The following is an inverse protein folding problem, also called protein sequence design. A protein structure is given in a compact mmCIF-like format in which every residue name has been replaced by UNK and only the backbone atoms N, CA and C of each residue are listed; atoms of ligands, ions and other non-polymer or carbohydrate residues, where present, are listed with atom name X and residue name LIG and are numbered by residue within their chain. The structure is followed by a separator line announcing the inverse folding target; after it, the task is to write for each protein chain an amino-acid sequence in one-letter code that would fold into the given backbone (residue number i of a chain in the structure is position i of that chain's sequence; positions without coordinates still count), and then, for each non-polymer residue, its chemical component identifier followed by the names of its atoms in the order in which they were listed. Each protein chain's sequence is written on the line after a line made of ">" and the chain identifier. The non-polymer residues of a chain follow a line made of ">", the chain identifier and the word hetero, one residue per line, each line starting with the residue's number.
data_IF_319359385910
#
_entry.id   IF_319359385910
#
_cell.length_a   1.000
_cell.length_b   1.000
_cell.length_c   1.000
_cell.angle_alpha   90.00
_cell.angle_beta   90.00
_cell.angle_gamma   90.00
#
_symmetry.space_group_name_H-M   'P 1'
#
loop_
_entity.id
_entity.type
_entity.pdbx_description
1 polymer ?
#
# COMPACT_ATOMS: atom_id res chain seq x y z
N UNK A 1 -1.30 -0.45 1.93
CA UNK A 1 -2.16 -0.81 3.05
C UNK A 1 -1.38 -1.47 4.66
N UNK A 2 -1.49 -0.95 5.40
CA UNK A 2 -0.89 -1.39 7.02
C UNK A 2 -2.12 -2.44 7.98
N UNK A 3 -0.77 -2.56 8.62
CA UNK A 3 -2.23 -2.89 10.18
C UNK A 3 -2.09 -1.54 10.67
N UNK A 4 -3.40 -1.72 11.26
CA UNK A 4 -3.76 -0.72 12.24
C UNK A 4 -2.64 -0.45 13.68
N UNK A 5 -2.36 0.85 13.13
CA UNK A 5 -1.26 1.08 14.58
C UNK A 5 -1.50 0.96 16.10
N UNK A 6 -2.91 0.38 15.90
CA UNK A 6 -3.40 0.27 18.09
C UNK A 6 -3.18 -0.84 18.00
N UNK A 7 -3.04 -1.59 16.95
CA UNK A 7 -2.95 -3.03 17.11
C UNK A 7 -1.14 -3.66 18.18
N UNK A 8 -0.51 -2.42 17.80
CA UNK A 8 0.92 -2.65 18.45
C UNK A 8 0.63 -2.24 19.82
N UNK A 9 0.43 -1.18 20.15
CA UNK A 9 -0.12 -0.69 21.58
C UNK A 9 -0.81 -1.41 22.71
N UNK A 10 -0.36 -1.65 23.17
CA UNK A 10 -0.80 -2.48 24.45
C UNK A 10 -1.58 -1.92 25.35
N UNK A 11 -1.17 -0.36 25.42
CA UNK A 11 -1.93 0.27 26.19
C UNK A 11 -3.28 0.83 25.78
N UNK A 12 -3.44 0.61 24.33
CA UNK A 12 -5.10 0.49 23.85
C UNK A 12 -5.80 -0.95 23.22
N UNK A 13 -5.00 -1.76 24.24
CA UNK A 13 -5.47 -3.68 23.90
C UNK A 13 -4.82 -3.94 22.99
N UNK A 14 -3.92 -3.85 22.10
CA UNK A 14 -3.11 -4.42 20.95
C UNK A 14 -2.21 -5.16 21.41
N UNK A 15 -2.02 -6.22 20.57
CA UNK A 15 -1.05 -7.30 21.06
C UNK A 15 -0.03 -7.92 20.29
N UNK A 16 1.16 -7.06 19.93
CA UNK A 16 2.55 -7.29 19.87
C UNK A 16 2.51 -8.30 19.35
N UNK A 17 2.95 -9.10 20.45
CA UNK A 17 3.02 -10.75 20.33
C UNK A 17 2.49 -10.95 19.25
N UNK A 18 0.99 -11.16 19.54
CA UNK A 18 0.24 -11.73 18.05
C UNK A 18 0.22 -11.32 16.70
N UNK A 19 1.10 -10.41 16.20
CA UNK A 19 1.78 -9.98 15.40
C UNK A 19 2.94 -10.52 15.51
N UNK A 20 3.86 -10.55 15.79
CA UNK A 20 4.82 -11.20 16.09
C UNK A 20 5.09 -12.89 15.60
N UNK A 21 4.01 -13.66 16.29
CA UNK A 21 3.21 -15.14 15.47
C UNK A 21 2.71 -15.00 14.66
N UNK A 22 2.03 -13.84 13.64
CA UNK A 22 1.53 -13.92 12.59
C UNK A 22 2.76 -13.28 11.36
N UNK A 23 3.62 -12.39 12.15
CA UNK A 23 5.12 -12.56 10.99
C UNK A 23 6.04 -13.75 10.80
N UNK A 24 6.03 -14.37 11.74
CA UNK A 24 7.24 -16.22 12.33
C UNK A 24 5.82 -16.78 11.50
N UNK A 25 4.81 -16.84 11.78
CA UNK A 25 4.21 -17.82 10.63
C UNK A 25 4.29 -17.59 8.99
N UNK A 26 4.56 -16.36 8.29
CA UNK A 26 4.76 -15.90 7.29
C UNK A 26 6.21 -15.85 6.46
N UNK A 27 7.53 -16.12 7.57
CA UNK A 27 8.73 -16.60 7.46
C UNK A 27 9.35 -15.41 7.06
N UNK A 28 8.76 -14.06 7.72
CA UNK A 28 8.95 -12.95 7.43
C UNK A 28 9.99 -12.48 9.00
N UNK A 29 10.85 -11.55 8.78
CA UNK A 29 11.48 -11.28 10.18
C UNK A 29 10.83 -10.40 11.34
N UNK A 30 10.29 -11.10 12.38
CA UNK A 30 9.88 -10.61 13.20
C UNK A 30 10.12 -9.68 14.02
N UNK A 31 11.43 -8.95 13.94
CA UNK A 31 11.87 -8.05 15.30
C UNK A 31 11.69 -6.63 14.50
N UNK A 32 10.80 -6.76 12.66
CA UNK A 32 9.95 -5.42 12.54
C UNK A 32 9.10 -4.72 13.41
N UNK A 33 8.26 -5.77 14.26
CA UNK A 33 7.14 -5.94 15.23
C UNK A 33 7.97 -4.98 16.79
N UNK A 34 9.23 -5.12 16.92
CA UNK A 34 9.75 -4.37 17.79
C UNK A 34 9.98 -3.46 17.53
N UNK A 35 10.87 -2.67 16.02
CA UNK A 35 11.29 -1.76 15.27
C UNK A 35 10.07 -0.86 15.32
N UNK A 36 9.07 -1.16 14.98
CA UNK A 36 7.07 -0.47 15.22
C UNK A 36 6.65 0.24 16.60
N UNK A 37 6.91 -0.61 17.50
CA UNK A 37 6.61 -0.43 18.79
C UNK A 37 7.53 0.67 19.29
N UNK A 38 8.82 0.18 18.74
CA UNK A 38 10.03 1.07 19.88
C UNK A 38 9.26 2.54 19.36
N UNK A 39 9.95 2.57 17.95
CA UNK A 39 9.24 4.17 17.23
C UNK A 39 8.24 4.61 17.26
N UNK A 40 6.85 3.73 17.77
CA UNK A 40 5.95 4.84 18.06
C UNK A 40 5.75 5.23 19.41
N UNK A 41 6.45 4.18 20.35
CA UNK A 41 6.87 4.37 22.07
C UNK A 41 7.60 5.96 21.78
N UNK A 42 8.86 5.93 20.94
CA UNK A 42 9.14 7.17 20.73
C UNK A 42 8.77 8.26 20.12
N UNK A 43 8.38 8.18 19.28
CA UNK A 43 7.10 9.20 18.48
C UNK A 43 6.33 10.05 19.73
N UNK A 44 5.45 9.04 20.29
CA UNK A 44 4.25 9.12 21.27
C UNK A 44 4.90 10.24 22.19
N UNK A 45 6.40 9.90 22.39
CA UNK A 45 6.86 10.82 23.77
C UNK A 45 7.15 12.30 23.57
N UNK A 46 7.83 12.12 22.11
CA UNK A 46 8.19 13.49 21.26
C UNK A 46 7.05 14.70 20.81
N UNK A 47 5.92 13.59 20.77
CA UNK A 47 4.76 14.09 20.24
C UNK A 47 3.87 14.79 21.74
N UNK A 48 4.29 14.33 22.71
CA UNK A 48 3.77 14.88 23.83
C UNK A 48 4.57 16.07 24.47
N UNK A 49 5.94 15.68 23.92
CA UNK A 49 7.00 16.98 24.21
C UNK A 49 6.96 18.55 23.24
N UNK A 50 6.81 17.83 22.47
CA UNK A 50 6.07 18.95 21.81
C UNK A 50 4.82 19.59 22.11
N UNK A 51 3.50 19.41 22.57
CA UNK A 51 2.72 19.89 23.44
C UNK A 51 3.08 20.63 24.81
N UNK A 52 3.84 19.95 25.40
CA UNK A 52 4.84 20.52 26.52
C UNK A 52 5.48 22.04 26.23
N UNK A 53 6.22 21.78 24.88
CA UNK A 53 6.76 22.80 24.27
C UNK A 53 6.22 23.90 24.44
N UNK A 54 5.31 23.84 23.15
CA UNK A 54 3.77 24.48 22.94
C UNK A 54 2.83 25.77 24.08
N UNK A 55 3.04 24.66 25.33
CA UNK A 55 2.17 25.29 26.22
C UNK A 55 3.20 26.05 27.42
N UNK A 56 4.71 25.50 26.71
CA UNK A 56 5.67 26.18 28.16
C UNK A 56 6.19 28.12 27.04
N UNK A 57 6.28 27.74 25.66
CA UNK A 57 6.36 29.02 24.99
C UNK A 57 5.18 30.11 24.65
N UNK A 58 3.87 29.67 25.23
CA UNK A 58 2.77 30.42 25.97
C UNK A 58 3.10 30.68 26.96
N UNK A 59 3.25 30.18 27.74
CA UNK A 59 3.58 30.73 29.23
C UNK A 59 4.76 31.65 28.94
N UNK A 60 6.15 31.76 28.38
CA UNK A 60 6.54 32.33 28.40
C UNK A 60 6.53 34.18 27.97
N UNK A 61 4.97 33.81 26.36
CA UNK A 61 4.82 34.18 25.96
C UNK A 61 3.71 35.76 26.69
N UNK A 62 2.99 34.95 27.83
CA UNK A 62 2.12 35.56 28.36
C UNK A 62 3.25 36.15 29.58
N UNK A 63 4.38 35.93 30.33
CA UNK A 63 4.65 36.53 31.49
C UNK A 63 5.26 37.82 30.69
N UNK A 64 6.16 37.65 29.44
CA UNK A 64 6.44 38.74 28.37
C UNK A 64 5.45 39.80 28.33
N UNK A 65 4.26 39.70 28.11
CA UNK A 65 2.84 40.58 28.23
C UNK A 65 2.65 41.21 29.42
N UNK A 66 2.69 40.44 30.96
CA UNK A 66 2.57 40.66 32.01
C UNK A 66 3.30 42.04 32.27
N UNK A 67 4.60 41.62 32.16
CA UNK A 67 5.55 42.70 32.48
C UNK A 67 5.69 43.36 31.55
N UNK A 68 5.29 43.57 30.52
CA UNK A 68 5.61 44.82 29.41
C UNK A 68 4.40 45.85 30.26
N UNK A 69 2.93 44.97 30.19
CA UNK A 69 1.78 45.99 30.51
C UNK A 69 2.34 46.55 32.23
N UNK A 70 2.92 46.04 33.29
CA UNK A 70 2.79 46.60 34.30
C UNK A 70 4.73 47.67 34.06
N UNK A 71 5.19 47.82 32.50
CA UNK A 71 6.25 48.99 32.48
C UNK A 71 7.31 48.15 33.91
N UNK A 72 7.50 46.93 33.36
CA UNK A 72 8.82 46.84 34.26
C UNK A 72 10.21 47.05 33.45
N UNK A 73 11.19 47.41 33.88
CA UNK A 73 12.61 47.70 32.78
C UNK A 73 12.68 46.14 31.90
N UNK A 74 13.08 46.00 31.03
CA UNK A 74 13.49 45.15 30.33
C UNK A 74 14.55 44.54 30.79
N UNK A 75 15.36 44.67 31.03
CA UNK A 75 16.70 44.34 32.05
C UNK A 75 17.52 43.80 30.17
N UNK A 76 18.91 44.38 30.54
CA UNK A 76 19.83 44.07 29.17
C UNK A 76 20.66 42.83 29.48
N UNK A 77 20.70 41.83 30.54
CA UNK A 77 21.48 40.44 30.65
C UNK A 77 20.50 39.71 30.18
N UNK A 78 21.62 38.72 29.14
CA UNK A 78 20.54 37.95 28.50
C UNK A 78 21.13 36.60 29.22
N UNK A 79 22.23 36.72 30.30
CA UNK A 79 22.53 35.09 31.14
C UNK A 79 21.23 34.74 31.81
N UNK A 80 20.98 33.40 31.56
CA UNK A 80 20.15 32.94 31.75
C UNK A 80 20.53 31.79 33.15
N UNK A 81 19.98 31.67 34.42
CA UNK A 81 20.75 30.58 35.14
C UNK A 81 20.71 28.97 34.51
N UNK A 82 21.56 28.38 34.61
CA UNK A 82 21.64 27.21 33.49
C UNK A 82 20.37 26.53 34.53
N UNK A 83 19.82 26.33 35.82
CA UNK A 83 18.95 25.87 36.28
C UNK A 83 17.44 25.71 35.55
N UNK A 84 16.93 26.81 34.71
CA UNK A 84 16.12 27.14 34.20
C UNK A 84 16.33 26.22 32.78
N UNK A 85 17.29 25.93 31.76
CA UNK A 85 17.92 25.71 31.11
C UNK A 85 17.91 23.59 30.82
N UNK A 86 18.30 23.72 32.63
CA UNK A 86 17.94 22.28 32.81
C UNK A 86 17.21 21.42 33.22
N UNK A 87 16.20 22.15 33.51
CA UNK A 87 14.71 22.11 34.31
C UNK A 87 13.54 22.93 32.80
N UNK A 88 14.17 22.89 31.53
CA UNK A 88 12.94 23.20 30.72
C UNK A 88 11.41 22.78 31.15
N UNK A 89 11.52 21.42 30.85
CA UNK A 89 10.39 20.54 30.70
C UNK A 89 9.47 21.21 32.22
N UNK A 90 10.05 21.32 33.06
CA UNK A 90 9.61 21.60 34.40
C UNK A 90 9.44 23.44 34.63
N UNK A 91 9.12 23.95 33.64
CA UNK A 91 9.29 25.96 33.74
C UNK A 91 7.89 26.01 34.05
N UNK A 92 7.82 26.85 34.71
CA UNK A 92 6.45 27.81 35.60
C UNK A 92 6.15 29.26 35.34
N UNK A 93 4.88 29.53 35.49
CA UNK A 93 5.00 31.23 35.62
C UNK A 93 5.60 31.53 36.57
N UNK A 94 5.85 31.27 37.66
CA UNK A 94 6.20 31.49 38.72
C UNK A 94 7.78 31.54 38.95
N UNK A 95 8.53 30.71 38.16
CA UNK A 95 9.94 31.10 38.00
C UNK A 95 10.18 31.77 36.66
N UNK A 96 9.41 32.35 35.78
CA UNK A 96 9.61 33.13 35.01
C UNK A 96 9.43 34.55 35.63
N UNK A 97 8.95 34.86 36.43
CA UNK A 97 8.70 36.20 37.86
C UNK A 97 9.97 36.94 37.72
N UNK A 98 11.00 35.83 38.30
CA UNK A 98 12.33 36.39 38.83
C UNK A 98 13.19 36.55 37.84
N UNK A 99 12.67 36.39 36.13
CA UNK A 99 13.64 36.78 35.25
C UNK A 99 13.27 38.14 34.78
N UNK A 100 14.55 38.76 33.83
CA UNK A 100 14.40 40.05 32.74
C UNK A 100 13.20 39.72 31.37
N UNK A 101 12.68 40.38 31.20
CA UNK A 101 11.88 40.51 29.80
C UNK A 101 13.20 39.70 28.67
N UNK A 102 14.20 40.15 28.53
CA UNK A 102 15.24 40.22 28.26
C UNK A 102 15.77 38.49 28.44
N UNK A 103 16.20 37.91 29.34
CA UNK A 103 16.13 36.80 30.10
C UNK A 103 15.26 35.88 29.41
N UNK A 104 13.90 35.97 29.89
CA UNK A 104 12.65 35.40 29.19
C UNK A 104 12.51 35.61 27.44
N UNK A 105 13.11 35.78 27.06
CA UNK A 105 13.19 36.32 25.63
C UNK A 105 14.26 35.11 24.77
N UNK A 106 15.07 34.79 25.76
CA UNK A 106 16.36 34.21 25.41
C UNK A 106 15.74 32.65 25.98
N UNK A 107 14.75 32.45 26.78
CA UNK A 107 14.70 31.66 26.97
C UNK A 107 13.46 30.37 26.28
N UNK A 108 12.44 31.44 25.24
CA UNK A 108 11.36 31.34 24.40
C UNK A 108 12.60 30.57 23.43
N UNK A 109 13.53 31.63 22.80
CA UNK A 109 14.11 30.99 22.29
C UNK A 109 15.17 29.88 21.96
N UNK A 110 15.23 29.32 23.31
CA UNK A 110 16.06 28.10 22.91
C UNK A 110 14.88 27.03 22.45
N UNK A 111 13.51 27.37 23.76
CA UNK A 111 12.32 26.65 23.32
C UNK A 111 12.30 26.03 22.06
N UNK A 112 12.08 27.89 21.19
CA UNK A 112 11.64 27.58 19.35
C UNK A 112 12.98 26.48 19.15
N UNK A 113 14.20 26.60 19.47
CA UNK A 113 14.95 26.02 19.02
C UNK A 113 14.73 24.39 19.29
N UNK A 114 14.67 24.30 20.76
CA UNK A 114 13.93 22.52 21.08
C UNK A 114 13.15 21.90 20.38
N UNK A 115 12.16 23.15 20.11
CA UNK A 115 10.61 22.62 18.88
C UNK A 115 10.93 22.03 18.02
N UNK A 116 12.02 22.86 17.20
CA UNK A 116 12.69 22.43 15.60
C UNK A 116 13.41 21.24 15.88
N UNK A 117 14.34 21.16 17.06
CA UNK A 117 14.95 19.67 17.04
C UNK A 117 13.90 18.57 17.41
N UNK A 118 13.20 18.40 18.42
CA UNK A 118 12.01 17.63 18.77
C UNK A 118 11.32 17.37 17.37
N UNK A 119 10.81 18.18 16.42
CA UNK A 119 9.61 18.20 15.19
C UNK A 119 10.96 17.20 14.34
N UNK A 120 12.58 17.50 13.86
CA UNK A 120 13.18 16.39 12.72
C UNK A 120 12.43 14.96 13.88
N UNK A 121 13.27 14.82 15.14
CA UNK A 121 12.94 13.85 15.72
C UNK A 121 11.63 13.06 15.54
N UNK A 122 10.66 14.08 15.32
CA UNK A 122 9.45 13.19 15.38
C UNK A 122 8.87 12.91 13.80
N UNK A 123 9.39 13.78 13.02
CA UNK A 123 9.43 13.21 11.41
C UNK A 123 10.37 11.67 10.82
N UNK A 124 11.41 11.67 11.75
CA UNK A 124 12.41 10.45 11.72
C UNK A 124 11.82 9.11 12.40
N UNK A 125 11.32 9.69 13.90
CA UNK A 125 10.36 8.21 13.93
C UNK A 125 9.59 7.64 13.13
N UNK A 126 8.41 8.75 12.60
CA UNK A 126 7.60 8.52 11.79
C UNK A 126 7.94 8.14 10.62
N UNK A 127 9.05 7.87 10.31
CA UNK A 127 9.42 7.75 8.92
C UNK A 127 9.90 6.38 9.17
N UNK A 128 10.91 6.23 9.86
CA UNK A 128 11.57 4.50 10.68
C UNK A 128 10.43 3.48 10.91
N UNK A 129 8.75 4.06 11.78
CA UNK A 129 7.59 3.59 11.99
C UNK A 129 6.77 2.95 10.90
N UNK A 130 6.79 3.69 9.63
CA UNK A 130 6.09 3.42 8.80
C UNK A 130 6.82 2.83 7.18
N UNK A 131 8.07 2.73 7.26
CA UNK A 131 8.95 2.06 6.64
C UNK A 131 9.17 0.74 7.42
N UNK A 132 9.00 0.43 9.11
CA UNK A 132 8.90 -1.45 9.36
C UNK A 132 7.27 -1.79 9.05
N UNK A 133 6.34 -0.36 9.09
CA UNK A 133 4.94 -1.14 9.27
C UNK A 133 4.59 -1.69 7.23
N UNK A 134 4.89 -1.18 7.06
CA UNK A 134 4.62 -1.43 4.99
C UNK A 134 5.38 -2.95 5.06
N UNK A 135 6.32 -3.86 6.06
CA UNK A 135 6.69 -4.82 5.28
C UNK A 135 5.74 -5.90 6.34
N UNK A 136 4.81 -5.28 7.35
CA UNK A 136 4.45 -6.27 8.28
C UNK A 136 2.91 -6.59 7.38
N UNK A 137 2.97 -8.26 7.07
CA UNK A 137 1.69 -8.24 6.70
C UNK A 137 0.47 -8.71 7.70
N UNK A 138 -0.56 -8.31 6.75
CA UNK A 138 -1.94 -9.57 7.05
C UNK A 138 -2.01 -10.15 8.16
N UNK A 139 -3.01 -10.09 9.35
CA UNK A 139 -3.19 -11.52 9.81
C UNK A 139 -3.62 -13.00 8.71
N UNK A 140 -3.20 -13.72 8.95
CA UNK A 140 -3.69 -15.06 8.39
C UNK A 140 -4.40 -15.33 8.79
N UNK A 141 -5.55 -15.80 7.87
CA UNK A 141 -6.87 -16.72 8.39
C UNK A 141 -6.51 -17.65 9.48
N UNK A 142 -7.10 -18.79 10.27
CA UNK A 142 -6.71 -20.29 10.58
C UNK A 142 -6.87 -20.77 9.76
N UNK A 143 -7.22 -21.04 8.52
CA UNK A 143 -7.26 -22.09 7.45
C UNK A 143 -6.09 -22.09 6.65
N UNK A 144 -5.19 -21.08 6.90
CA UNK A 144 -4.21 -21.16 5.82
C UNK A 144 -2.51 -21.99 6.46
N UNK A 145 -2.58 -22.90 5.40
CA UNK A 145 -1.36 -23.40 5.48
C UNK A 145 -0.20 -22.77 5.80
N UNK A 146 0.12 -23.30 6.77
CA UNK A 146 1.38 -22.62 7.46
C UNK A 146 2.95 -23.09 6.86
N UNK A 147 3.96 -23.28 5.84
CA UNK A 147 4.39 -23.74 4.99
C UNK A 147 5.59 -22.60 4.39
N UNK A 148 6.72 -22.25 4.08
CA UNK A 148 7.64 -22.10 3.66
C UNK A 148 7.97 -22.65 1.85
N UNK A 149 7.05 -23.19 1.54
CA UNK A 149 7.28 -23.79 0.22
C UNK A 149 6.10 -24.39 -0.40
N UNK A 150 5.83 -24.00 -1.41
CA UNK A 150 4.81 -24.07 -1.96
C UNK A 150 4.11 -25.68 -2.75
N UNK A 151 5.22 -26.52 -2.37
CA UNK A 151 4.55 -27.72 -2.88
C UNK A 151 4.15 -28.56 -1.74
N UNK A 152 4.15 -27.91 -0.38
CA UNK A 152 2.52 -27.96 0.37
C UNK A 152 1.10 -27.47 0.47
N UNK A 153 0.96 -26.61 -0.46
CA UNK A 153 -0.03 -26.00 -0.77
C UNK A 153 -1.05 -27.35 -0.24
N UNK A 154 -2.47 -27.01 0.18
CA UNK A 154 -3.37 -27.68 0.51
C UNK A 154 -4.31 -27.45 -1.02
N UNK A 155 -4.71 -28.81 -1.35
CA UNK A 155 -5.51 -29.09 -1.94
C UNK A 155 -7.19 -29.04 -1.50
N UNK A 156 -7.68 -27.97 -1.64
CA UNK A 156 -9.29 -28.50 -1.61
C UNK A 156 -10.12 -28.63 -2.15
N UNK A 157 -10.44 -28.89 -3.65
CA UNK A 157 -11.09 -29.26 -4.49
C UNK A 157 -10.64 -29.66 -5.61
N UNK A 158 -10.84 -30.71 -6.73
CA UNK A 158 -10.77 -30.98 -8.26
C UNK A 158 -11.99 -30.89 -8.69
N UNK A 159 -11.81 -31.02 -10.27
CA UNK A 159 -12.72 -30.72 -11.21
C UNK A 159 -12.31 -31.14 -12.50
N UNK A 160 -12.96 -32.36 -13.05
CA UNK A 160 -12.15 -32.76 -14.45
C UNK A 160 -11.30 -33.92 -13.96
N UNK A 161 -10.95 -34.20 -15.37
CA UNK A 161 -9.59 -35.18 -15.06
C UNK A 161 -8.31 -34.79 -15.40
N UNK A 162 -7.65 -34.29 -14.58
CA UNK A 162 -6.10 -33.83 -14.20
C UNK A 162 -5.58 -34.50 -14.84
N UNK A 163 -5.41 -35.61 -14.73
CA UNK A 163 -4.19 -36.96 -15.23
C UNK A 163 -4.41 -37.13 -16.72
N UNK A 164 -5.47 -36.89 -17.75
CA UNK A 164 -4.89 -37.15 -18.94
C UNK A 164 -4.16 -36.05 -19.82
N UNK A 165 -3.09 -36.77 -20.38
CA UNK A 165 -1.96 -35.89 -21.28
C UNK A 165 -2.59 -35.87 -22.35
N UNK A 166 -2.65 -34.28 -23.11
CA UNK A 166 -3.13 -34.34 -24.49
C UNK A 166 -1.43 -34.22 -25.63
N UNK A 167 -1.82 -34.07 -26.71
CA UNK A 167 -0.33 -34.55 -27.73
C UNK A 167 0.30 -33.19 -27.96
N UNK A 168 0.05 -31.78 -28.06
CA UNK A 168 0.37 -30.96 -28.25
C UNK A 168 0.92 -30.26 -26.93
N UNK A 169 1.84 -29.01 -26.56
CA UNK A 169 1.75 -28.13 -25.56
C UNK A 169 0.87 -26.65 -26.46
N UNK A 170 0.82 -26.08 -25.38
CA UNK A 170 -0.30 -24.67 -25.80
C UNK A 170 0.86 -24.14 -26.82
N UNK A 171 2.21 -23.95 -26.67
CA UNK A 171 3.46 -23.29 -27.58
C UNK A 171 3.02 -23.78 -29.06
N UNK A 172 3.27 -25.27 -29.10
CA UNK A 172 3.07 -25.53 -30.42
C UNK A 172 1.63 -25.29 -31.45
N UNK A 173 0.28 -25.32 -30.53
CA UNK A 173 -1.21 -25.04 -30.60
C UNK A 173 -1.31 -23.75 -31.16
N UNK A 174 -0.25 -22.67 -30.56
CA UNK A 174 -0.96 -21.24 -31.31
C UNK A 174 0.01 -21.18 -32.31
N UNK A 175 0.72 -22.10 -32.44
CA UNK A 175 1.55 -21.67 -33.86
C UNK A 175 0.76 -22.41 -35.01
N UNK A 176 0.40 -23.80 -34.59
CA UNK A 176 -0.63 -24.39 -35.83
C UNK A 176 -1.61 -24.15 -35.99
N UNK A 177 -2.13 -22.99 -35.31
CA UNK A 177 -3.13 -21.92 -35.40
C UNK A 177 -3.23 -20.86 -36.77
N UNK A 178 -1.55 -20.48 -36.59
CA UNK A 178 -1.44 -19.04 -37.25
C UNK A 178 -2.03 -17.89 -35.81
N UNK A 179 -2.02 -18.60 -34.76
CA UNK A 179 -2.81 -17.76 -33.79
C UNK A 179 -1.98 -16.70 -33.20
N UNK A 180 -0.71 -16.45 -33.43
CA UNK A 180 0.27 -16.00 -32.63
C UNK A 180 1.91 -15.76 -33.58
N UNK A 181 2.39 -14.69 -33.40
CA UNK A 181 3.83 -14.44 -33.72
C UNK A 181 4.83 -13.68 -32.73
N UNK A 182 5.08 -14.71 -32.21
CA UNK A 182 6.30 -14.36 -30.93
C UNK A 182 7.91 -13.54 -31.52
N UNK A 183 7.82 -14.35 -33.03
CA UNK A 183 9.37 -13.80 -33.19
C UNK A 183 9.14 -12.37 -33.64
N UNK A 184 7.90 -11.88 -34.25
CA UNK A 184 7.88 -10.72 -35.10
C UNK A 184 7.60 -9.40 -33.37
N UNK A 185 6.82 -10.18 -32.49
CA UNK A 185 6.62 -9.46 -31.28
C UNK A 185 8.01 -8.70 -30.14
N UNK A 186 8.75 -10.22 -30.65
CA UNK A 186 9.90 -10.06 -30.07
C UNK A 186 10.82 -9.22 -30.38
N UNK A 187 10.70 -8.75 -31.91
CA UNK A 187 11.48 -7.87 -32.33
C UNK A 187 11.01 -6.33 -32.38
N UNK A 188 9.76 -6.29 -32.06
CA UNK A 188 9.10 -4.95 -31.86
C UNK A 188 9.19 -4.54 -30.81
N UNK A 189 8.80 -5.56 -29.26
CA UNK A 189 8.37 -5.18 -28.09
C UNK A 189 9.94 -5.84 -27.00
N UNK A 190 10.37 -6.37 -27.67
CA UNK A 190 10.98 -6.99 -26.77
C UNK A 190 11.24 -8.53 -26.54
N UNK A 191 11.70 -9.15 -25.14
CA UNK A 191 11.50 -10.82 -25.27
C UNK A 191 10.29 -10.95 -24.49
N UNK A 192 9.85 -11.99 -24.53
CA UNK A 192 8.44 -12.50 -24.59
C UNK A 192 7.21 -11.59 -25.23
N UNK A 193 7.98 -10.84 -25.64
CA UNK A 193 6.87 -9.98 -27.27
C UNK A 193 5.79 -11.09 -27.80
N UNK A 194 5.03 -10.38 -28.34
CA UNK A 194 3.40 -11.23 -29.33
C UNK A 194 2.98 -10.51 -29.92
N UNK A 195 2.72 -10.98 -31.24
CA UNK A 195 1.59 -10.61 -31.62
C UNK A 195 0.04 -11.72 -31.77
N UNK A 196 -0.56 -11.03 -31.20
CA UNK A 196 -2.06 -12.40 -31.67
C UNK A 196 -2.82 -11.83 -32.58
N UNK A 197 -3.01 -12.99 -33.38
CA UNK A 197 -3.70 -12.53 -34.62
C UNK A 197 -4.75 -13.70 -35.11
N UNK A 198 -5.50 -13.31 -35.92
CA UNK A 198 -6.62 -14.27 -36.51
C UNK A 198 -7.56 -15.25 -35.57
N UNK A 199 -7.62 -16.39 -35.48
CA UNK A 199 -8.48 -17.03 -34.44
C UNK A 199 -8.78 -16.93 -33.46
N UNK A 200 -7.34 -16.49 -32.83
CA UNK A 200 -6.69 -16.19 -31.14
C UNK A 200 -7.36 -14.85 -30.92
N UNK A 201 -8.14 -13.81 -31.65
CA UNK A 201 -8.13 -12.35 -31.33
C UNK A 201 -9.32 -12.62 -31.03
N UNK A 202 -10.23 -13.34 -31.86
CA UNK A 202 -11.40 -13.84 -31.88
C UNK A 202 -12.05 -14.37 -30.52
N UNK A 203 -11.10 -15.54 -30.13
CA UNK A 203 -11.38 -16.10 -28.92
C UNK A 203 -11.31 -15.30 -27.96
N UNK A 204 -9.97 -14.40 -27.56
CA UNK A 204 -9.60 -13.40 -26.50
C UNK A 204 -11.30 -12.60 -26.17
N UNK A 205 -11.51 -11.78 -27.28
CA UNK A 205 -12.78 -11.15 -27.46
C UNK A 205 -14.24 -11.63 -26.88
N UNK A 206 -14.29 -13.50 -27.19
CA UNK A 206 -15.27 -13.95 -26.65
C UNK A 206 -14.82 -14.60 -25.26
N UNK A 207 -13.66 -14.65 -25.01
CA UNK A 207 -13.30 -14.88 -23.14
C UNK A 207 -14.18 -13.59 -22.06
N UNK A 208 -13.31 -12.36 -23.17
CA UNK A 208 -13.62 -11.12 -22.39
C UNK A 208 -15.17 -11.03 -22.35
N UNK A 209 -16.17 -11.06 -23.51
CA UNK A 209 -17.36 -11.06 -23.52
C UNK A 209 -18.29 -11.65 -22.17
N UNK A 210 -17.85 -12.76 -22.59
CA UNK A 210 -18.20 -14.21 -21.96
C UNK A 210 -17.98 -14.17 -20.34
N UNK A 211 -16.84 -13.57 -19.73
CA UNK A 211 -16.56 -13.08 -18.33
C UNK A 211 -17.26 -12.16 -18.39
N UNK A 212 -17.45 -11.44 -18.55
CA UNK A 212 -18.03 -9.64 -18.72
C UNK A 212 -19.77 -10.01 -18.05
N UNK A 213 -20.29 -10.93 -18.98
CA UNK A 213 -21.23 -11.31 -18.79
C UNK A 213 -22.03 -11.89 -17.54
N UNK A 214 -21.33 -12.76 -17.56
CA UNK A 214 -21.41 -13.51 -16.66
C UNK A 214 -21.71 -13.02 -14.79
N UNK A 215 -20.56 -12.13 -14.86
CA UNK A 215 -20.26 -11.12 -13.52
C UNK A 215 -21.31 -10.51 -13.70
N UNK A 216 -21.44 -9.75 -14.57
CA UNK A 216 -22.75 -8.57 -15.01
C UNK A 216 -24.11 -9.47 -14.25
N UNK A 217 -24.26 -10.66 -14.71
CA UNK A 217 -25.71 -11.26 -14.26
C UNK A 217 -25.47 -11.56 -12.39
N UNK A 218 -24.52 -11.50 -11.87
CA UNK A 218 -24.00 -11.69 -11.05
C UNK A 218 -24.13 -10.35 -9.57
N UNK A 219 -24.33 -9.11 -10.50
CA UNK A 219 -24.49 -7.85 -9.79
C UNK A 219 -23.55 -7.29 -10.17
N UNK A 220 -22.27 -7.20 -10.67
CA UNK A 220 -21.02 -7.12 -10.36
C UNK A 220 -21.07 -5.91 -11.53
N UNK A 221 -20.76 -4.85 -11.13
CA UNK A 221 -20.88 -3.41 -12.34
C UNK A 221 -19.61 -3.46 -12.57
N UNK A 222 -19.22 -3.52 -14.37
CA UNK A 222 -17.97 -3.40 -15.37
C UNK A 222 -17.95 -1.91 -15.18
N UNK A 223 -16.20 -1.84 -15.09
CA UNK A 223 -15.77 -0.75 -14.60
C UNK A 223 -14.40 -0.96 -15.38
N UNK A 224 -13.95 -0.07 -16.69
CA UNK A 224 -12.87 0.22 -17.67
C UNK A 224 -11.91 1.10 -16.63
N UNK A 225 -10.84 0.86 -16.39
CA UNK A 225 -9.68 1.66 -15.41
C UNK A 225 -8.77 2.04 -16.40
N UNK A 226 -8.39 3.17 -16.04
CA UNK A 226 -6.59 3.63 -16.51
C UNK A 226 -5.87 3.06 -16.21
N UNK A 227 -4.98 2.68 -17.35
CA UNK A 227 -3.81 2.17 -17.66
C UNK A 227 -2.60 2.37 -16.91
N UNK A 228 -2.45 3.90 -16.17
CA UNK A 228 -1.21 4.25 -15.64
C UNK A 228 -1.64 4.98 -14.14
N UNK A 229 -1.17 5.02 -13.21
CA UNK A 229 -1.35 5.51 -12.03
C UNK A 229 -0.48 6.41 -12.00
N UNK A 230 -0.58 7.45 -10.78
CA UNK A 230 0.43 8.40 -10.19
C UNK A 230 1.10 7.80 -9.45
N UNK A 231 2.39 8.06 -8.95
CA UNK A 231 3.62 7.30 -8.24
C UNK A 231 2.73 7.29 -6.71
N UNK A 232 2.66 8.48 -6.34
CA UNK A 232 2.23 8.80 -5.12
C UNK A 232 0.47 7.91 -4.50
N UNK A 233 -0.17 7.62 -5.83
CA UNK A 233 -1.56 6.41 -5.75
C UNK A 233 -1.00 5.32 -5.70
N UNK A 234 -0.31 5.27 -6.60
CA UNK A 234 0.40 3.72 -6.85
C UNK A 234 1.30 3.30 -5.23
N UNK A 235 1.72 4.16 -4.57
CA UNK A 235 2.77 3.57 -3.57
C UNK A 235 1.55 3.05 -2.06
N UNK A 236 0.27 3.48 -2.34
CA UNK A 236 -0.90 2.97 -1.64
C UNK A 236 -1.54 1.56 -1.57
N UNK A 237 -1.45 1.32 -2.93
CA UNK A 237 -2.25 -0.16 -3.18
C UNK A 237 -1.28 -1.21 -3.93
N UNK A 238 0.45 -0.56 -4.16
CA UNK A 238 1.47 -1.77 -4.51
C UNK A 238 2.65 -1.87 -3.77
N UNK A 239 3.20 -2.76 -3.18
CA UNK A 239 4.52 -3.40 -2.67
C UNK A 239 5.05 -2.39 -2.67
N UNK A 240 6.44 -2.61 -2.00
CA UNK A 240 8.07 -2.03 -2.33
C UNK A 240 8.16 -2.57 -3.39
N UNK A 241 8.85 -3.94 -3.19
CA UNK A 241 9.22 -4.82 -3.96
C UNK A 241 8.87 -4.69 -5.49
N UNK A 242 7.04 -4.91 -5.68
CA UNK A 242 6.61 -4.33 -6.65
C UNK A 242 7.38 -3.51 -7.64
N UNK A 243 7.70 -2.26 -7.30
CA UNK A 243 8.42 -0.84 -8.08
C UNK A 243 9.29 -1.56 -8.72
N UNK A 244 10.29 -2.72 -8.46
CA UNK A 244 10.93 -2.88 -8.48
C UNK A 244 11.24 -3.95 -9.84
N UNK A 245 10.05 -4.93 -9.56
CA UNK A 245 10.35 -6.44 -9.96
C UNK A 245 9.02 -6.41 -10.97
N UNK A 246 7.92 -5.60 -10.97
CA UNK A 246 6.17 -5.71 -11.62
C UNK A 246 6.30 -4.54 -12.40
N UNK A 247 6.31 -3.44 -11.84
CA UNK A 247 5.69 -2.37 -12.66
C UNK A 247 6.62 -1.55 -13.66
N UNK A 248 6.05 -1.31 -14.93
CA UNK A 248 6.74 -0.17 -15.73
C UNK A 248 6.45 1.10 -14.93
N UNK A 249 7.29 2.11 -15.47
CA UNK A 249 7.72 3.59 -14.88
C UNK A 249 7.02 4.06 -16.25
N UNK A 250 6.50 4.88 -16.27
CA UNK A 250 6.09 5.99 -17.38
C UNK A 250 6.67 7.55 -17.19
N UNK A 251 7.08 7.91 -18.19
CA UNK A 251 7.62 9.38 -17.72
C UNK A 251 7.01 10.14 -18.71
N UNK A 252 6.16 10.87 -18.43
CA UNK A 252 5.58 11.96 -19.28
C UNK A 252 5.51 13.41 -18.95
N UNK A 253 5.02 14.88 -19.87
CA UNK A 253 5.41 15.96 -19.62
C UNK A 253 4.20 15.90 -18.34
N UNK A 254 4.75 16.98 -17.28
CA UNK A 254 3.76 17.17 -15.91
C UNK A 254 2.29 18.39 -16.26
N UNK A 255 2.81 18.99 -17.50
CA UNK A 255 1.89 20.11 -18.26
C UNK A 255 1.96 19.89 -19.73
N UNK A 256 0.66 20.66 -20.22
CA UNK A 256 0.71 20.71 -21.88
C UNK A 256 1.44 22.16 -22.23
N UNK A 257 1.58 22.73 -21.52
CA UNK A 257 2.36 24.16 -21.70
C UNK A 257 3.57 23.73 -21.91
N UNK A 258 4.19 25.06 -22.77
CA UNK A 258 5.18 24.69 -23.70
C UNK A 258 6.34 25.16 -22.64
N UNK A 259 6.08 26.08 -21.68
CA UNK A 259 7.20 26.49 -20.95
C UNK A 259 7.60 25.73 -19.63
N UNK A 260 6.74 24.42 -19.04
CA UNK A 260 7.27 23.79 -18.16
C UNK A 260 7.56 22.49 -18.62
N UNK A 261 9.00 22.19 -18.20
CA UNK A 261 10.04 21.16 -18.46
C UNK A 261 9.62 19.94 -17.51
N UNK A 262 8.74 20.38 -16.79
CA UNK A 262 8.64 19.07 -15.10
C UNK A 262 8.14 17.97 -15.91
N UNK A 263 8.80 16.76 -15.71
CA UNK A 263 8.11 15.42 -15.72
C UNK A 263 7.43 14.67 -15.07
N UNK A 264 6.61 14.19 -15.36
CA UNK A 264 5.72 13.47 -14.38
C UNK A 264 5.93 11.95 -14.17
N UNK A 265 5.98 11.14 -13.29
CA UNK A 265 5.99 9.74 -13.11
C UNK A 265 4.87 9.01 -12.72
N UNK A 266 4.57 8.17 -13.88
CA UNK A 266 3.47 7.68 -13.31
C UNK A 266 4.10 5.59 -13.73
N UNK A 267 2.81 5.00 -12.93
CA UNK A 267 2.91 3.54 -13.44
C UNK A 267 1.88 3.04 -14.27
N UNK A 268 2.45 2.03 -15.47
CA UNK A 268 1.21 1.20 -15.63
C UNK A 268 1.18 -0.04 -14.82
N UNK A 269 -0.32 0.02 -14.64
CA UNK A 269 -1.32 -1.14 -13.85
C UNK A 269 -0.64 -2.34 -14.02
N UNK A 270 -0.15 -3.40 -13.23
CA UNK A 270 0.05 -4.74 -13.24
C UNK A 270 -1.84 -5.31 -13.24
N UNK A 271 -2.76 -5.10 -12.42
CA UNK A 271 -3.94 -5.34 -12.46
C UNK A 271 -5.03 -4.65 -12.25
N UNK A 272 -6.04 -4.48 -13.00
CA UNK A 272 -7.37 -3.45 -12.26
C UNK A 272 -7.61 -3.57 -10.98
N UNK A 273 -7.27 -3.97 -9.81
CA UNK A 273 -7.25 -4.25 -8.81
C UNK A 273 -6.57 -2.97 -7.83
N UNK A 274 -5.43 -2.25 -8.82
CA UNK A 274 -4.94 -1.58 -8.14
C UNK A 274 -5.35 -0.03 -8.62
N UNK A 275 -5.99 0.63 -10.03
CA UNK A 275 -6.50 1.54 -9.86
C UNK A 275 -8.12 1.15 -9.65
N UNK A 276 -8.49 -0.17 -9.39
CA UNK A 276 -9.83 0.02 -8.50
C UNK A 276 -10.00 0.35 -6.66
N UNK A 277 -8.61 -0.20 -6.33
CA UNK A 277 -8.35 0.15 -5.10
C UNK A 277 -8.26 1.82 -4.32
N UNK A 278 -7.30 2.13 -5.37
CA UNK A 278 -7.70 3.61 -5.25
C UNK A 278 -8.63 4.23 -6.18
N UNK A 279 -10.14 3.93 -6.53
CA UNK A 279 -11.02 4.61 -6.90
C UNK A 279 -12.30 5.25 -6.14
N UNK A 280 -11.77 4.17 -5.03
CA UNK A 280 -12.49 4.88 -3.43
C UNK A 280 -11.54 5.52 -2.50
N UNK A 281 -10.74 5.82 -2.87
CA UNK A 281 -9.70 6.69 -1.93
C UNK A 281 -10.46 7.81 -1.35
N UNK A 282 -9.77 8.26 0.28
CA UNK A 282 -10.86 9.22 1.08
C UNK A 282 -12.16 9.07 0.86
N UNK A 283 -12.59 7.90 0.85
CA UNK A 283 -14.37 7.76 0.43
C UNK A 283 -14.66 7.23 2.17
N UNK A 284 -16.25 7.93 2.32
CA UNK A 284 -16.72 6.94 3.52
C UNK A 284 -17.83 6.35 2.83
N UNK A 285 -17.77 4.93 3.03
CA UNK A 285 -18.68 4.20 1.89
C UNK A 285 -19.95 3.80 3.46
N UNK A 286 -21.28 4.39 3.14
CA UNK A 286 -22.32 3.98 3.94
C UNK A 286 -22.77 2.25 3.87
N UNK A 287 -23.02 1.41 5.37
CA UNK A 287 -23.05 0.51 5.10
C UNK A 287 -24.39 -0.36 4.40
N UNK A 288 -25.28 0.49 3.86
CA UNK A 288 -26.79 0.05 2.88
C UNK A 288 -25.71 -0.18 1.68
N UNK A 289 -24.76 0.69 1.21
CA UNK A 289 -24.09 0.18 -0.70
C UNK A 289 -23.10 -1.11 -0.29
N UNK A 290 -22.93 -1.39 0.68
CA UNK A 290 -22.11 -2.94 0.74
C UNK A 290 -22.96 -3.84 0.79
N UNK A 291 -22.84 -4.85 -0.60
CA UNK A 291 -21.28 -4.91 -0.68
C UNK A 291 -21.38 -4.12 -1.88
N UNK A 292 -20.26 -3.49 -2.55
CA UNK A 292 -19.67 -3.06 -4.26
C UNK A 292 -19.22 -4.22 -4.76
N UNK A 293 -19.36 -4.27 -5.59
CA UNK A 293 -18.75 -5.47 -6.63
C UNK A 293 -19.20 -4.61 -7.95
N UNK A 294 -17.39 -4.77 -8.85
CA UNK A 294 -16.86 -4.27 -9.31
C UNK A 294 -16.43 -5.43 -10.55
N UNK A 295 -16.45 -5.38 -11.44
CA UNK A 295 -15.87 -6.55 -12.81
C UNK A 295 -14.68 -5.63 -13.68
N UNK A 296 -13.55 -5.30 -13.34
CA UNK A 296 -12.61 -5.03 -13.34
C UNK A 296 -11.97 -5.33 -15.07
N UNK A 297 -12.06 -4.67 -15.59
CA UNK A 297 -11.57 -4.78 -17.41
C UNK A 297 -10.23 -4.05 -17.97
N UNK A 298 -9.15 -4.64 -18.14
CA UNK A 298 -8.10 -3.72 -18.15
C UNK A 298 -6.77 -4.31 -18.79
N UNK A 299 -6.43 -3.98 -20.01
CA UNK A 299 -4.59 -4.17 -20.26
C UNK A 299 -4.30 -4.42 -19.14
N UNK A 300 -3.25 -5.50 -18.41
CA UNK A 300 -2.21 -5.78 -17.86
C UNK A 300 -0.98 -5.74 -17.97
N UNK A 301 0.30 -5.06 -17.41
CA UNK A 301 1.63 -4.76 -17.95
C UNK A 301 2.32 -5.10 -16.54
N UNK A 302 3.35 -6.34 -16.89
CA UNK A 302 4.42 -6.91 -15.92
C UNK A 302 5.65 -7.16 -16.35
N UNK A 303 6.99 -6.49 -15.36
CA UNK A 303 8.17 -6.53 -15.66
C UNK A 303 8.35 -7.86 -15.94
N UNK A 304 7.95 -8.86 -14.84
CA UNK A 304 8.33 -10.89 -15.12
C UNK A 304 10.06 -10.41 -14.62
N UNK A 305 10.71 -9.23 -13.66
CA UNK A 305 12.16 -9.70 -13.64
C UNK A 305 12.71 -10.87 -12.76
N UNK A 306 12.06 -10.99 -11.65
CA UNK A 306 11.77 -12.39 -10.83
C UNK A 306 11.83 -13.82 -11.59
N UNK A 307 11.14 -13.93 -12.80
CA UNK A 307 11.33 -14.73 -13.65
C UNK A 307 11.97 -15.13 -14.78
N UNK A 308 13.76 -14.75 -15.13
CA UNK A 308 14.29 -14.93 -15.82
C UNK A 308 14.72 -16.47 -16.46
N UNK A 309 14.22 -16.98 -17.84
CA UNK A 309 14.09 -17.56 -18.03
C UNK A 309 13.27 -19.09 -18.36
N UNK A 310 12.12 -18.78 -17.11
CA UNK A 310 10.76 -19.65 -16.81
C UNK A 310 9.34 -19.12 -18.07
N UNK A 311 9.37 -19.93 -18.60
CA UNK A 311 7.93 -19.96 -19.25
C UNK A 311 7.95 -18.84 -20.63
N UNK A 312 9.54 -19.26 -21.08
CA UNK A 312 9.77 -18.16 -22.17
C UNK A 312 9.32 -18.41 -23.58
N UNK A 313 8.70 -19.00 -23.84
CA UNK A 313 7.48 -19.19 -25.40
C UNK A 313 6.39 -19.90 -25.01
N UNK A 314 6.06 -18.95 -26.27
CA UNK A 314 4.30 -19.04 -26.17
C UNK A 314 3.52 -17.44 -25.73
N UNK A 315 2.67 -17.76 -24.70
CA UNK A 315 1.49 -16.45 -24.42
C UNK A 315 1.16 -16.01 -23.25
N UNK A 316 2.01 -17.82 -22.62
CA UNK A 316 1.51 -18.24 -20.75
C UNK A 316 2.07 -16.59 -20.00
N UNK A 317 3.05 -16.82 -20.30
CA UNK A 317 4.18 -15.41 -19.24
C UNK A 317 4.67 -14.59 -20.05
N UNK A 318 4.02 -13.56 -20.16
CA UNK A 318 4.10 -12.18 -21.08
C UNK A 318 4.10 -10.93 -20.47
N UNK A 319 4.71 -9.70 -20.90
CA UNK A 319 4.44 -8.53 -20.57
C UNK A 319 3.16 -7.59 -20.36
N UNK A 320 2.34 -8.02 -21.66
CA UNK A 320 0.91 -7.52 -21.80
C UNK A 320 -0.02 -8.58 -21.70
N UNK A 321 -0.91 -8.47 -21.02
CA UNK A 321 -2.08 -9.65 -21.54
C UNK A 321 -2.91 -8.81 -21.14
N UNK A 322 -4.30 -8.98 -21.55
CA UNK A 322 -5.79 -8.45 -21.01
C UNK A 322 -6.18 -9.70 -19.31
N UNK A 323 -7.11 -8.50 -18.68
CA UNK A 323 -7.49 -9.30 -17.38
C UNK A 323 -9.19 -8.86 -16.89
N UNK A 324 -9.84 -10.21 -16.76
CA UNK A 324 -11.31 -9.58 -15.99
C UNK A 324 -10.81 -10.09 -14.97
N UNK A 325 -11.40 -8.67 -13.72
CA UNK A 325 -10.95 -9.16 -12.45
C UNK A 325 -12.20 -8.61 -11.36
N UNK A 326 -12.20 -9.67 -10.54
CA UNK A 326 -13.05 -9.69 -9.30
C UNK A 326 -12.85 -8.55 -7.97
N UNK A 327 -13.57 -7.22 -8.06
CA UNK A 327 -12.93 -6.72 -6.74
C UNK A 327 -14.53 -6.46 -6.08
N UNK A 328 -14.16 -6.84 -4.70
CA UNK A 328 -15.53 -6.46 -3.60
C UNK A 328 -15.04 -5.59 -2.66
N UNK A 329 -15.83 -4.64 -2.41
CA UNK A 329 -15.72 -3.71 -0.79
C UNK A 329 -16.83 -4.19 -0.38
N UNK A 330 -16.55 -4.98 1.16
CA UNK A 330 -17.04 -5.62 2.22
C UNK A 330 -17.69 -5.03 3.13
N UNK A 331 -18.54 -5.40 3.98
CA UNK A 331 -18.89 -5.22 5.34
C UNK A 331 -18.10 -5.80 6.08
N UNK A 332 -16.69 -5.04 7.37
CA UNK A 332 -16.30 -5.72 8.03
C UNK A 332 -16.87 -6.63 9.36
N UNK A 333 -17.87 -5.89 9.35
CA UNK A 333 -18.26 -7.21 10.47
C UNK A 333 -19.16 -8.32 9.75
N UNK A 334 -19.53 -9.23 11.04
CA UNK A 334 -20.06 -10.72 10.26
C UNK A 334 -19.75 -11.53 9.57
N UNK A 335 -18.50 -11.70 9.67
CA UNK A 335 -17.48 -12.35 8.48
C UNK A 335 -18.02 -12.16 6.85
N UNK A 336 -18.88 -10.82 6.53
CA UNK A 336 -19.08 -10.55 4.88
C UNK A 336 -18.04 -10.36 3.93
N UNK A 337 -16.66 -10.45 4.61
CA UNK A 337 -15.69 -10.52 3.45
C UNK A 337 -15.47 -11.79 3.26
N UNK A 338 -15.50 -12.87 4.10
CA UNK A 338 -15.19 -14.37 4.02
C UNK A 338 -16.10 -14.49 2.96
N UNK A 339 -17.31 -14.41 3.84
CA UNK A 339 -18.65 -15.11 2.50
C UNK A 339 -18.31 -14.59 1.06
N UNK A 340 -18.12 -13.27 0.81
CA UNK A 340 -17.97 -12.63 -0.63
C UNK A 340 -16.38 -13.43 -1.11
N UNK A 341 -15.56 -14.21 0.23
CA UNK A 341 -14.09 -14.47 -0.93
C UNK A 341 -14.60 -15.86 -1.19
N UNK A 342 -15.45 -16.40 -1.21
CA UNK A 342 -16.39 -17.84 -1.08
C UNK A 342 -17.34 -17.50 -2.70
N UNK A 343 -17.51 -16.45 -2.58
CA UNK A 343 -18.58 -16.61 -3.66
C UNK A 343 -17.74 -16.67 -5.04
N UNK A 344 -16.41 -15.12 -4.49
CA UNK A 344 -15.53 -15.41 -5.30
C UNK A 344 -14.98 -15.98 -6.40
N UNK A 345 -14.76 -16.98 -5.35
CA UNK A 345 -13.64 -18.41 -5.80
C UNK A 345 -14.53 -19.22 -6.40
N UNK A 346 -16.17 -19.12 -6.04
CA UNK A 346 -16.93 -19.92 -6.75
C UNK A 346 -17.69 -19.36 -8.03
N UNK A 347 -17.55 -18.35 -8.26
CA UNK A 347 -17.73 -17.27 -9.74
C UNK A 347 -16.84 -18.11 -10.56
N UNK A 348 -15.63 -18.43 -10.03
CA UNK A 348 -14.30 -18.32 -11.00
C UNK A 348 -14.37 -20.12 -11.44
N UNK A 349 -14.74 -21.03 -10.37
CA UNK A 349 -15.16 -22.29 -10.70
C UNK A 349 -16.06 -22.18 -11.61
N UNK A 350 -16.97 -21.99 -11.21
CA UNK A 350 -18.12 -21.75 -12.31
C UNK A 350 -17.70 -21.36 -13.64
N UNK A 351 -17.09 -20.57 -13.76
CA UNK A 351 -17.00 -20.21 -15.52
C UNK A 351 -15.85 -20.82 -16.12
N UNK A 352 -14.21 -21.69 -14.87
CA UNK A 352 -13.54 -22.79 -15.17
C UNK A 352 -14.14 -24.08 -15.58
N UNK A 353 -15.79 -24.27 -15.36
CA UNK A 353 -16.49 -25.12 -15.48
C UNK A 353 -16.95 -25.08 -16.42
N UNK A 354 -17.57 -24.38 -17.03
CA UNK A 354 -17.92 -23.53 -18.69
C UNK A 354 -17.51 -24.46 -19.47
N UNK A 355 -16.05 -23.79 -19.31
CA UNK A 355 -14.68 -24.08 -20.65
C UNK A 355 -14.44 -25.97 -20.34
N UNK A 356 -14.44 -26.23 -19.42
CA UNK A 356 -14.45 -27.41 -19.35
C UNK A 356 -13.02 -27.94 -19.09
N UNK A 357 -12.77 -26.28 -18.58
CA UNK A 357 -11.22 -26.44 -17.93
C UNK A 357 -11.20 -27.54 -16.46
N UNK A 358 -10.24 -28.44 -16.20
CA UNK A 358 -10.08 -28.79 -15.43
C UNK A 358 -9.03 -28.58 -14.50
N UNK A 359 -9.58 -28.55 -13.34
CA UNK A 359 -8.78 -27.20 -12.55
C UNK A 359 -8.69 -28.14 -10.82
N UNK A 360 -7.48 -27.99 -10.00
CA UNK A 360 -6.88 -28.33 -8.97
C UNK A 360 -6.67 -27.47 -8.19
N UNK A 361 -7.46 -26.40 -7.01
CA UNK A 361 -7.56 -25.70 -6.39
C UNK A 361 -6.94 -25.34 -4.67
#
# INVERSE_FOLDING_TARGET
>A
MVLDIELFRTDKGGNPSKIRENQAKRFKDVTLVDKVVENDTAWRKLRFRADLLNKLKNVCSKEIGEKMKKKVPVGDDEKVPSEIFDNIDDLTQEKLTTLTVTQIKRVRQEIDDLMKSNDTKLAEHERERNEALKEIGNFLHESCVVSNNEDENGIERTFGDIETKKRYSHVDLVVMIDGADNERGAVVSGGRGYYLKGPLVFMEQALINLAMNLLHEKGYTPLYTPFFMRKEVMQEVAQLSQFDEELYKVVGKSSDKKDESDLDEKYLIATSEQPIAAYHRDEWIPTESLPIKYLGYSTCFRQEAGSHGRDTRGIFRVHQFEKIEQFCITSPEDNKSWEMFNEMINNAEEFNKLWQFHTEL
#
